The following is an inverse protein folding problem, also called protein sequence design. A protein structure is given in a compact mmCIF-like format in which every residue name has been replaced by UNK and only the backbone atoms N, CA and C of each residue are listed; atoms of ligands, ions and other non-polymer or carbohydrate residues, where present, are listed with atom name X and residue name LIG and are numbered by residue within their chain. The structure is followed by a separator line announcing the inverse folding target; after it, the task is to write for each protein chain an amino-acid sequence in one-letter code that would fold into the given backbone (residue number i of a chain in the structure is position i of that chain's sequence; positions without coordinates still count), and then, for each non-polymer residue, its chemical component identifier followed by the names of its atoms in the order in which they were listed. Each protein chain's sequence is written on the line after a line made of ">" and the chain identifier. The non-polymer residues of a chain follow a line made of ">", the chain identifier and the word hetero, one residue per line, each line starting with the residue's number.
data_IF_475977450122
#
_entry.id   IF_475977450122
#
_cell.length_a   1.000
_cell.length_b   1.000
_cell.length_c   1.000
_cell.angle_alpha   90.00
_cell.angle_beta   90.00
_cell.angle_gamma   90.00
#
_symmetry.space_group_name_H-M   'P 1'
#
loop_
_entity.id
_entity.type
_entity.pdbx_description
1 polymer ?
#
# COMPACT_ATOMS: atom_id res chain seq x y z
N UNK A 1 3.75 -64.66 -32.77
CA UNK A 1 4.79 -64.10 -31.99
C UNK A 1 5.08 -62.25 -32.02
N UNK A 2 4.63 -61.54 -31.48
CA UNK A 2 4.00 -60.25 -31.75
C UNK A 2 5.44 -59.41 -30.40
N UNK A 3 5.99 -58.39 -31.19
CA UNK A 3 6.74 -57.98 -30.25
C UNK A 3 6.07 -56.56 -29.68
N UNK A 4 6.74 -56.44 -28.67
CA UNK A 4 5.92 -55.85 -27.07
C UNK A 4 6.86 -53.93 -27.51
N UNK A 5 6.36 -52.99 -28.12
CA UNK A 5 6.84 -51.88 -27.75
C UNK A 5 6.97 -51.18 -26.20
N UNK A 6 8.11 -51.08 -25.73
CA UNK A 6 8.05 -50.39 -24.91
C UNK A 6 8.47 -49.57 -24.55
N UNK A 7 7.13 -48.15 -24.21
CA UNK A 7 7.35 -46.96 -24.39
C UNK A 7 7.84 -45.82 -23.00
N UNK A 8 9.43 -45.64 -23.41
CA UNK A 8 10.06 -45.06 -22.08
C UNK A 8 9.61 -43.62 -22.06
N UNK A 9 8.71 -43.52 -21.00
CA UNK A 9 8.56 -41.99 -20.41
C UNK A 9 9.34 -41.66 -19.90
N UNK A 10 10.70 -41.24 -20.84
CA UNK A 10 11.34 -39.30 -20.31
C UNK A 10 10.43 -38.60 -19.21
N UNK A 11 10.94 -38.38 -17.69
CA UNK A 11 9.76 -37.35 -17.12
C UNK A 11 11.25 -36.15 -17.28
N UNK A 12 10.92 -35.29 -17.88
CA UNK A 12 12.05 -34.39 -17.66
C UNK A 12 11.52 -33.02 -16.13
N UNK A 13 12.67 -33.63 -15.49
CA UNK A 13 12.26 -32.85 -14.07
C UNK A 13 12.31 -31.59 -13.91
N UNK A 14 11.95 -30.28 -14.22
CA UNK A 14 12.42 -29.17 -14.43
C UNK A 14 12.33 -28.28 -13.00
N UNK A 15 13.49 -28.01 -12.64
CA UNK A 15 13.99 -27.52 -11.25
C UNK A 15 13.69 -26.01 -11.33
N UNK A 16 12.84 -25.89 -10.64
CA UNK A 16 12.54 -24.10 -10.71
C UNK A 16 13.22 -23.43 -9.63
N UNK A 17 14.39 -22.71 -9.27
CA UNK A 17 14.97 -22.35 -8.73
C UNK A 17 14.40 -20.92 -8.46
N UNK A 18 13.87 -21.15 -7.23
CA UNK A 18 13.35 -20.24 -6.69
C UNK A 18 14.21 -19.67 -5.75
N UNK A 19 14.69 -18.11 -6.61
CA UNK A 19 15.94 -17.57 -6.24
C UNK A 19 15.19 -16.76 -4.80
N UNK A 20 15.80 -17.63 -3.56
CA UNK A 20 15.26 -16.76 -1.97
C UNK A 20 16.04 -15.58 -2.51
N UNK A 21 14.78 -14.80 -2.08
CA UNK A 21 15.12 -12.93 -1.75
C UNK A 21 15.84 -12.69 -0.31
N UNK A 22 17.02 -12.41 -0.47
CA UNK A 22 17.65 -12.05 0.78
C UNK A 22 16.84 -11.23 1.46
N UNK A 23 16.05 -11.66 2.39
CA UNK A 23 15.16 -11.05 3.92
C UNK A 23 16.42 -10.74 4.54
N UNK A 24 16.14 -9.29 4.72
CA UNK A 24 16.75 -8.41 5.36
C UNK A 24 16.51 -8.57 7.00
N UNK A 25 17.39 -9.73 8.14
CA UNK A 25 16.75 -9.60 8.98
C UNK A 25 16.15 -8.79 9.95
N UNK A 26 17.38 -7.69 9.79
CA UNK A 26 17.03 -6.60 10.84
C UNK A 26 16.75 -5.58 9.90
N UNK A 27 16.37 -4.14 10.11
CA UNK A 27 16.57 -2.98 9.51
C UNK A 27 17.73 -2.27 10.39
N UNK A 28 18.74 -1.26 9.89
CA UNK A 28 19.89 -0.79 10.38
C UNK A 28 19.25 0.37 11.71
N UNK A 29 19.93 0.14 12.32
CA UNK A 29 19.55 1.35 13.98
C UNK A 29 19.79 2.46 12.99
N UNK A 30 18.83 3.00 13.67
CA UNK A 30 18.41 4.67 13.59
C UNK A 30 17.37 5.05 12.18
N UNK A 31 17.32 3.62 11.37
CA UNK A 31 16.00 3.62 10.37
C UNK A 31 14.77 4.81 9.76
N UNK A 32 14.53 4.53 11.44
CA UNK A 32 13.12 5.04 11.63
C UNK A 32 13.78 6.40 12.57
N UNK A 33 14.61 6.77 12.74
CA UNK A 33 15.30 7.93 13.61
C UNK A 33 15.00 9.42 13.20
N UNK A 34 13.97 10.13 13.42
CA UNK A 34 14.28 11.53 13.24
C UNK A 34 15.40 11.92 12.73
N UNK A 35 15.57 12.80 12.19
CA UNK A 35 17.28 13.55 11.40
C UNK A 35 16.52 15.24 11.17
N UNK A 36 17.23 16.31 12.33
CA UNK A 36 16.99 16.96 12.20
C UNK A 36 18.11 18.09 11.12
N UNK A 37 18.68 17.30 10.34
CA UNK A 37 19.50 17.57 8.97
C UNK A 37 18.93 17.73 7.81
N UNK A 38 18.04 17.11 7.31
CA UNK A 38 17.21 16.27 5.85
C UNK A 38 16.13 17.38 5.72
N UNK A 39 15.90 17.48 4.77
CA UNK A 39 14.45 17.52 4.35
C UNK A 39 13.35 16.40 5.06
N UNK A 40 12.36 17.24 4.92
CA UNK A 40 11.04 16.71 5.34
C UNK A 40 9.65 16.71 4.34
N UNK A 41 9.39 15.56 4.26
CA UNK A 41 8.16 15.11 3.20
C UNK A 41 6.64 16.07 4.45
N UNK A 42 5.64 16.18 4.09
CA UNK A 42 4.41 16.53 4.83
C UNK A 42 2.97 15.72 4.77
N UNK A 43 2.40 15.16 5.78
CA UNK A 43 1.13 14.40 6.02
C UNK A 43 0.27 15.50 6.20
N UNK A 44 -0.86 14.81 5.02
CA UNK A 44 -1.58 15.97 5.10
C UNK A 44 -3.19 14.71 4.90
N UNK A 45 -4.41 15.43 5.51
CA UNK A 45 -5.64 15.20 5.30
C UNK A 45 -6.25 14.74 4.16
N UNK A 46 -6.69 14.14 3.38
CA UNK A 46 -7.44 14.88 2.31
C UNK A 46 -8.88 13.61 2.41
N UNK A 47 -10.14 14.28 1.47
CA UNK A 47 -11.30 13.83 1.86
C UNK A 47 -11.85 13.28 0.44
N UNK A 48 -12.40 12.33 -0.07
CA UNK A 48 -13.11 12.27 -1.18
C UNK A 48 -14.20 11.54 -1.43
N UNK A 49 -15.37 12.01 -1.80
CA UNK A 49 -16.35 11.79 -2.24
C UNK A 49 -16.31 9.78 -2.42
N UNK A 50 -17.09 8.72 -1.90
CA UNK A 50 -17.02 7.48 -2.04
C UNK A 50 -18.89 7.41 -2.18
N UNK A 51 -18.72 7.23 -3.62
CA UNK A 51 -19.56 6.92 -4.29
C UNK A 51 -20.42 5.36 -3.81
N UNK A 52 -19.52 4.29 -3.82
CA UNK A 52 -19.19 2.76 -3.38
C UNK A 52 -20.02 2.88 -2.16
N UNK A 53 -19.50 3.83 -1.35
CA UNK A 53 -19.67 3.99 0.51
C UNK A 53 -21.06 4.60 0.72
N UNK A 54 -21.11 5.63 -0.42
CA UNK A 54 -22.56 6.73 -0.29
C UNK A 54 -22.23 7.88 0.95
N UNK A 55 -20.71 7.72 0.99
CA UNK A 55 -20.93 9.22 2.10
C UNK A 55 -19.25 9.51 1.50
N UNK A 56 -18.80 10.52 2.49
CA UNK A 56 -17.09 11.19 2.39
C UNK A 56 -16.36 10.70 3.02
N UNK A 57 -15.50 9.59 3.14
CA UNK A 57 -14.50 9.28 3.55
C UNK A 57 -13.27 10.10 3.31
N UNK A 58 -12.13 9.53 4.30
CA UNK A 58 -10.69 9.99 4.62
C UNK A 58 -9.43 9.73 4.13
N UNK A 59 -8.35 9.85 3.41
CA UNK A 59 -7.39 9.43 3.67
C UNK A 59 -6.14 10.28 4.48
N UNK A 60 -4.92 9.71 4.72
CA UNK A 60 -3.26 10.38 5.33
C UNK A 60 -2.99 10.43 3.72
N UNK A 61 -2.32 11.66 3.47
CA UNK A 61 -1.45 11.68 2.11
C UNK A 61 -0.17 12.32 2.81
N UNK A 62 0.84 11.68 2.45
CA UNK A 62 2.42 12.02 2.21
C UNK A 62 2.86 12.24 1.36
N UNK A 63 3.47 13.87 1.25
CA UNK A 63 3.82 14.19 0.12
C UNK A 63 5.76 14.26 0.20
N UNK A 64 6.72 13.80 -0.90
CA UNK A 64 7.89 13.83 -0.20
C UNK A 64 8.67 15.59 -0.12
N UNK A 65 9.66 15.32 0.16
CA UNK A 65 10.39 16.69 0.30
C UNK A 65 10.47 17.38 -0.88
N UNK A 66 10.53 18.43 -0.55
CA UNK A 66 10.33 19.20 -2.41
C UNK A 66 9.30 18.95 -3.50
N UNK A 67 8.11 18.45 -3.17
CA UNK A 67 7.06 18.04 -3.46
C UNK A 67 6.82 19.49 -4.10
N UNK A 68 6.62 19.42 -5.62
CA UNK A 68 6.31 20.58 -6.52
C UNK A 68 4.88 19.94 -7.31
N UNK A 69 4.04 20.71 -7.85
CA UNK A 69 2.96 20.55 -8.63
C UNK A 69 3.17 20.07 -10.27
N UNK A 70 4.59 20.75 -10.57
CA UNK A 70 5.03 20.41 -12.05
C UNK A 70 6.04 19.34 -12.16
N UNK A 71 5.80 18.61 -10.99
CA UNK A 71 7.03 17.08 -11.17
C UNK A 71 5.75 16.10 -10.99
N UNK A 72 5.57 14.92 -11.69
CA UNK A 72 4.34 13.72 -11.59
C UNK A 72 5.20 12.94 -10.67
N UNK A 73 4.17 11.73 -9.67
CA UNK A 73 4.99 10.96 -8.65
C UNK A 73 4.20 9.85 -8.54
N UNK A 74 5.14 8.20 -8.72
CA UNK A 74 4.53 7.19 -8.65
C UNK A 74 3.59 7.71 -7.70
N UNK A 75 2.59 6.73 -6.99
CA UNK A 75 1.82 6.55 -5.93
C UNK A 75 2.08 5.08 -5.15
N UNK A 76 2.33 5.24 -3.63
CA UNK A 76 1.92 3.95 -3.14
C UNK A 76 0.77 4.34 -2.73
N UNK A 77 -0.39 2.83 -2.51
CA UNK A 77 -1.56 2.54 -1.63
C UNK A 77 -0.92 1.60 -0.36
N UNK A 78 -0.86 2.57 1.15
CA UNK A 78 -0.43 2.16 2.01
C UNK A 78 -1.64 1.27 3.54
N UNK A 79 -2.26 0.19 2.86
CA UNK A 79 -2.98 0.28 3.97
C UNK A 79 -2.89 -0.12 5.59
N UNK A 80 -3.97 -0.43 6.18
CA UNK A 80 -3.69 -0.53 7.58
C UNK A 80 -4.52 -1.89 8.21
N UNK A 81 -3.84 -2.77 9.35
CA UNK A 81 -4.61 -3.56 9.84
C UNK A 81 -6.35 -3.76 10.05
N UNK A 82 -6.40 -4.57 10.49
CA UNK A 82 -7.88 -5.33 10.74
C UNK A 82 -8.58 -4.21 12.21
N UNK A 83 -7.56 -3.63 12.84
CA UNK A 83 -8.19 -2.75 14.53
C UNK A 83 -7.68 -1.75 13.70
N UNK A 84 -6.78 -1.31 12.89
CA UNK A 84 -6.92 -0.02 12.54
C UNK A 84 -7.42 1.04 11.69
N UNK A 85 -7.01 2.26 11.40
CA UNK A 85 -7.83 3.12 10.53
C UNK A 85 -6.43 3.95 9.77
N UNK A 86 -6.57 5.20 8.80
CA UNK A 86 -6.17 5.52 8.32
C UNK A 86 -4.50 6.40 8.88
N UNK A 87 -4.84 6.19 10.39
CA UNK A 87 -3.66 6.65 10.88
C UNK A 87 -2.85 5.75 11.59
N UNK A 88 -3.07 4.30 11.40
CA UNK A 88 -2.26 3.53 11.99
C UNK A 88 -1.28 3.14 11.85
N UNK A 89 -0.43 3.48 10.31
CA UNK A 89 0.85 3.51 9.81
C UNK A 89 1.82 4.88 10.95
N UNK A 90 0.72 6.32 10.66
CA UNK A 90 1.67 6.90 11.03
C UNK A 90 1.68 6.83 12.40
N UNK A 91 0.74 5.99 13.33
CA UNK A 91 1.31 5.89 14.63
C UNK A 91 2.23 5.19 15.42
N UNK A 92 2.26 3.91 14.51
CA UNK A 92 3.22 2.48 14.92
C UNK A 92 4.05 2.61 14.02
N UNK A 93 4.32 3.10 12.84
CA UNK A 93 5.08 2.35 11.38
C UNK A 93 6.42 4.09 11.54
N UNK A 94 5.59 5.57 11.43
CA UNK A 94 6.29 6.31 11.32
C UNK A 94 6.80 6.45 9.83
N UNK A 95 6.25 6.45 8.74
CA UNK A 95 6.65 6.21 7.31
C UNK A 95 7.45 6.97 7.10
N UNK A 96 6.78 8.24 7.39
CA UNK A 96 6.66 9.91 7.30
C UNK A 96 8.44 9.89 7.48
N UNK A 97 9.02 9.35 9.19
CA UNK A 97 10.36 9.52 9.18
C UNK A 97 10.87 8.22 8.06
N UNK A 98 10.62 7.62 8.12
CA UNK A 98 11.50 6.16 7.10
C UNK A 98 12.01 6.68 5.62
N UNK A 99 10.55 7.18 5.06
CA UNK A 99 10.80 7.93 3.68
C UNK A 99 11.47 8.98 3.60
N UNK A 100 11.50 9.85 4.83
CA UNK A 100 12.42 11.35 4.76
C UNK A 100 14.13 10.84 4.47
N UNK A 101 14.19 9.72 5.59
CA UNK A 101 15.90 9.52 5.34
C UNK A 101 15.88 8.61 4.08
N UNK A 102 15.38 7.54 3.89
CA UNK A 102 15.21 6.70 2.53
C UNK A 102 15.76 7.95 1.00
N UNK A 103 14.72 8.95 1.33
CA UNK A 103 15.23 10.05 -0.06
C UNK A 103 16.25 10.84 0.22
N UNK A 104 16.65 11.06 1.32
CA UNK A 104 18.28 11.81 1.61
C UNK A 104 19.11 10.61 1.57
N UNK A 105 18.84 9.73 1.25
CA UNK A 105 20.40 8.51 0.93
C UNK A 105 20.10 7.93 0.06
N UNK A 106 18.92 8.62 -0.76
CA UNK A 106 18.93 8.44 -2.96
C UNK A 106 19.09 6.92 -2.56
N UNK A 107 17.80 6.09 -1.61
CA UNK A 107 17.57 4.95 -2.03
C UNK A 107 16.05 4.64 -1.99
N UNK A 108 15.23 5.52 -2.35
CA UNK A 108 14.10 5.18 -3.50
C UNK A 108 14.16 6.86 -4.21
N UNK A 109 12.95 6.81 -4.90
CA UNK A 109 12.58 8.13 -5.98
C UNK A 109 11.16 8.16 -4.89
N UNK A 110 11.44 9.69 -5.05
CA UNK A 110 10.29 10.72 -4.68
C UNK A 110 8.57 9.66 -5.01
N UNK A 111 7.64 9.44 -4.27
CA UNK A 111 6.37 9.46 -4.42
C UNK A 111 5.66 9.61 -3.41
N UNK A 112 4.46 9.66 -3.58
CA UNK A 112 3.21 10.26 -2.72
C UNK A 112 3.17 8.98 -2.43
N UNK A 113 2.47 8.90 -0.87
CA UNK A 113 2.17 7.88 0.15
C UNK A 113 0.74 8.07 0.34
N UNK A 114 -0.85 7.34 -0.07
CA UNK A 114 -2.07 7.33 0.54
C UNK A 114 -2.41 6.22 1.20
N UNK A 115 -2.55 6.71 2.46
CA UNK A 115 -2.70 5.85 3.26
C UNK A 115 -4.79 5.82 3.95
N UNK A 116 -5.44 5.27 2.98
CA UNK A 116 -6.83 5.38 3.44
C UNK A 116 -6.92 4.75 4.44
N UNK A 117 -8.43 4.47 4.78
CA UNK A 117 -8.90 3.44 5.69
C UNK A 117 -10.03 2.44 5.22
N UNK A 118 -9.31 1.15 5.01
CA UNK A 118 -9.76 -0.20 4.58
C UNK A 118 -10.79 -0.55 4.53
N UNK A 119 -11.54 -0.29 5.91
CA UNK A 119 -12.53 -0.43 6.18
C UNK A 119 -13.76 0.07 5.23
N UNK A 120 -14.40 -0.05 4.41
CA UNK A 120 -15.21 1.02 3.13
C UNK A 120 -16.41 0.59 3.60
N UNK A 121 -17.13 1.05 4.77
CA UNK A 121 -18.60 1.51 5.27
C UNK A 121 -18.68 3.20 6.05
N UNK A 122 -19.86 2.97 6.19
CA UNK A 122 -20.22 4.61 6.57
C UNK A 122 -19.70 4.67 7.86
N UNK A 123 -19.68 3.97 8.85
CA UNK A 123 -19.04 3.92 10.05
C UNK A 123 -17.58 3.05 9.94
N UNK A 124 -16.75 3.78 9.52
CA UNK A 124 -15.45 2.74 9.45
C UNK A 124 -14.86 3.44 10.25
N UNK A 125 -14.88 3.65 11.93
CA UNK A 125 -14.39 3.38 12.98
C UNK A 125 -13.80 1.94 13.35
N UNK A 126 -12.82 1.60 14.24
CA UNK A 126 -12.40 0.16 14.65
C UNK A 126 -13.28 0.56 16.03
N UNK A 127 -14.21 0.48 16.57
CA UNK A 127 -15.16 0.47 17.38
C UNK A 127 -15.35 -0.59 17.92
N UNK A 128 -16.09 -1.02 19.01
CA UNK A 128 -16.55 -2.55 19.30
C UNK A 128 -16.13 -3.62 18.85
N UNK A 129 -17.00 -4.58 18.52
CA UNK A 129 -16.67 -5.82 18.09
C UNK A 129 -15.77 -5.35 16.52
N UNK A 130 -14.76 -5.32 16.31
CA UNK A 130 -14.26 -5.12 15.16
C UNK A 130 -14.21 -6.71 13.78
N UNK A 131 -14.53 -7.54 14.73
CA UNK A 131 -14.64 -8.96 13.99
C UNK A 131 -16.33 -9.11 13.44
N UNK A 132 -17.16 -8.24 13.69
CA UNK A 132 -18.24 -8.62 13.26
C UNK A 132 -18.04 -8.48 11.99
N UNK A 133 -19.45 -9.11 11.55
CA UNK A 133 -19.57 -9.88 10.13
C UNK A 133 -19.35 -8.58 8.71
N UNK A 134 -20.63 -7.41 9.00
CA UNK A 134 -20.76 -6.26 8.27
C UNK A 134 -19.09 -5.53 8.15
N UNK A 135 -18.50 -5.28 9.15
CA UNK A 135 -17.36 -4.86 9.40
C UNK A 135 -16.21 -5.32 8.67
N UNK A 136 -15.98 -6.58 8.53
CA UNK A 136 -15.13 -7.37 7.72
C UNK A 136 -15.10 -7.73 6.31
N UNK A 137 -16.59 -7.75 6.26
CA UNK A 137 -16.93 -7.45 4.67
C UNK A 137 -16.82 -6.01 4.32
N UNK A 138 -16.80 -4.71 5.16
CA UNK A 138 -16.40 -3.48 4.73
C UNK A 138 -15.22 -3.73 4.32
N UNK A 139 -13.92 -4.76 3.99
CA UNK A 139 -12.96 -4.74 3.55
C UNK A 139 -12.62 -5.28 2.14
N UNK A 140 -13.25 -6.13 2.21
CA UNK A 140 -13.92 -6.83 0.31
C UNK A 140 -14.88 -5.58 -0.13
N UNK A 141 -15.51 -4.83 0.13
CA UNK A 141 -16.23 -3.46 -0.48
C UNK A 141 -14.87 -2.30 -0.91
N UNK A 142 -13.85 -2.49 -0.17
CA UNK A 142 -12.83 -1.20 -0.53
C UNK A 142 -12.13 -1.32 -1.76
N UNK A 143 -11.91 -2.94 -2.65
CA UNK A 143 -11.71 -2.53 -3.89
C UNK A 143 -12.35 -2.04 -4.77
N UNK A 144 -13.47 -2.03 -4.56
CA UNK A 144 -14.57 -1.14 -5.28
C UNK A 144 -14.38 0.40 -4.91
N UNK A 145 -14.09 0.63 -3.59
CA UNK A 145 -14.07 2.17 -3.25
C UNK A 145 -12.17 2.85 -3.73
N UNK A 146 -11.62 1.61 -3.44
CA UNK A 146 -10.14 2.37 -4.21
C UNK A 146 -10.21 2.32 -5.74
N UNK A 147 -10.85 1.44 -6.26
CA UNK A 147 -10.61 1.45 -8.17
C UNK A 147 -11.64 2.65 -8.62
N UNK A 148 -12.52 2.22 -7.85
CA UNK A 148 -14.30 3.58 -8.52
C UNK A 148 -13.67 5.12 -8.01
N UNK A 149 -13.75 5.44 -6.83
CA UNK A 149 -13.35 6.51 -5.80
C UNK A 149 -11.89 7.20 -5.83
N UNK A 150 -11.15 6.26 -4.66
CA UNK A 150 -9.88 7.10 -4.51
C UNK A 150 -9.10 6.89 -5.01
N UNK A 151 -8.98 5.91 -6.34
CA UNK A 151 -8.32 6.54 -7.71
C UNK A 151 -8.14 7.46 -8.39
N UNK A 152 -9.56 7.53 -8.68
CA UNK A 152 -10.00 8.17 -9.83
C UNK A 152 -9.70 9.93 -9.18
N UNK A 153 -10.20 9.98 -7.57
CA UNK A 153 -9.95 11.47 -6.98
C UNK A 153 -8.26 11.58 -6.89
N UNK A 154 -7.73 10.78 -6.47
CA UNK A 154 -5.83 11.10 -6.25
C UNK A 154 -5.55 11.65 -7.71
N UNK A 155 -6.07 11.02 -8.77
CA UNK A 155 -5.35 11.35 -10.09
C UNK A 155 -6.09 12.50 -10.79
N UNK A 156 -7.07 13.00 -9.92
CA UNK A 156 -7.63 14.41 -10.69
C UNK A 156 -7.03 15.37 -9.94
N UNK A 157 -6.88 15.60 -8.40
CA UNK A 157 -6.43 16.32 -7.76
C UNK A 157 -4.75 16.56 -7.71
N UNK A 158 -4.12 15.82 -7.97
CA UNK A 158 -2.43 15.84 -7.36
C UNK A 158 -1.92 15.24 -9.10
N UNK A 159 -0.50 15.67 -9.09
CA UNK A 159 0.13 15.21 -9.92
C UNK A 159 0.88 14.08 -10.12
N UNK A 160 0.17 12.93 -10.01
CA UNK A 160 0.77 11.44 -10.38
C UNK A 160 0.36 10.77 -11.77
N UNK A 161 1.36 10.28 -11.71
CA UNK A 161 1.52 8.98 -12.97
C UNK A 161 0.28 8.51 -12.91
N UNK A 162 -0.34 8.42 -14.04
CA UNK A 162 -1.74 7.69 -14.39
C UNK A 162 -1.62 6.01 -14.47
N UNK A 163 -0.56 5.72 -14.95
CA UNK A 163 -0.55 4.00 -15.35
C UNK A 163 -0.15 3.30 -14.18
N UNK A 164 -0.57 1.91 -14.20
CA UNK A 164 -0.40 0.87 -13.34
C UNK A 164 0.66 0.88 -12.65
N UNK A 165 2.14 0.87 -13.61
CA UNK A 165 3.33 0.44 -13.16
C UNK A 165 3.96 1.31 -12.08
N UNK A 166 3.12 2.56 -12.20
CA UNK A 166 3.50 3.82 -11.47
C UNK A 166 2.84 3.86 -10.21
N UNK A 167 1.96 2.77 -9.50
CA UNK A 167 0.90 2.45 -8.43
C UNK A 167 1.26 1.27 -8.31
N UNK A 168 1.45 1.50 -6.51
CA UNK A 168 2.04 -0.24 -5.81
C UNK A 168 0.57 0.31 -4.41
N UNK A 169 0.64 -0.79 -4.22
CA UNK A 169 -0.42 -1.07 -2.84
C UNK A 169 0.52 -1.98 -1.66
N UNK A 170 0.39 -1.44 -1.01
CA UNK A 170 1.15 -2.75 0.15
C UNK A 170 -0.05 -2.26 1.49
N UNK A 171 0.46 -3.32 2.49
CA UNK A 171 -0.61 -3.47 3.81
C UNK A 171 -0.35 -4.56 4.75
N UNK A 172 -0.31 -4.02 5.95
CA UNK A 172 -0.30 -5.00 7.16
C UNK A 172 -1.65 -5.52 7.78
N UNK A 173 -1.46 -7.45 7.83
CA UNK A 173 -2.04 -7.88 8.26
C UNK A 173 -3.58 -7.78 7.40
N UNK A 174 -4.75 -7.54 7.48
CA UNK A 174 -5.98 -7.27 6.93
C UNK A 174 -5.72 -6.33 5.17
N UNK A 175 -4.87 -5.46 5.38
CA UNK A 175 -4.11 -4.52 4.97
C UNK A 175 -3.69 -5.18 3.49
N UNK A 176 -2.79 -6.24 3.99
CA UNK A 176 -1.79 -7.08 3.47
C UNK A 176 -2.86 -8.27 2.33
N UNK A 177 -3.49 -8.48 2.58
CA UNK A 177 -4.93 -9.53 2.43
C UNK A 177 -5.73 -8.78 1.01
N UNK A 178 -5.59 -7.09 1.54
CA UNK A 178 -6.52 -6.41 0.30
C UNK A 178 -5.43 -6.22 -1.03
N UNK A 179 -4.19 -6.47 -0.59
CA UNK A 179 -2.97 -6.00 -1.68
C UNK A 179 -2.73 -6.67 -3.13
#
# INVERSE_FOLDING_TARGET
>A
MKPLLLLSCTALAFSLSVNSQHIVKHALPGFDSLRADIAHGKIDTISYTSKTVGTSRRALMYTPPHYSTQKKYPVLYLLHGIGGDEKEWLNGGKPQVILDNLYAEGKIEPMIVVMPNGRAMKDDRATGNIFDSLKVQAFSTFEKDLLNDLIPFIEKKFPVIKDRESRAIAGLSMGGGQS
#
